data_IF_586836057161
#
_entry.id   IF_586836057161
#
_cell.length_a   1.000
_cell.length_b   1.000
_cell.length_c   1.000
_cell.angle_alpha   90.00
_cell.angle_beta   90.00
_cell.angle_gamma   90.00
#
_symmetry.space_group_name_H-M   'P 1'
#
loop_
_entity.id
_entity.type
_entity.pdbx_description
1 polymer ?
#
# COMPACT_ATOMS: atom_id res chain seq x y z
N UNK A 1 11.60 -17.14 -6.58
CA UNK A 1 10.66 -16.07 -6.89
C UNK A 1 11.33 -14.69 -6.63
N UNK A 2 10.57 -13.80 -7.01
CA UNK A 2 10.15 -12.49 -6.26
C UNK A 2 9.93 -12.06 -5.24
N UNK A 3 10.18 -11.32 -4.34
CA UNK A 3 8.71 -11.12 -2.83
C UNK A 3 9.08 -9.88 -2.68
N UNK A 4 8.16 -8.96 -3.10
CA UNK A 4 7.82 -7.75 -3.01
C UNK A 4 6.69 -6.90 -2.19
N UNK A 5 6.89 -6.74 -1.13
CA UNK A 5 6.00 -5.85 -0.25
C UNK A 5 6.21 -4.54 -0.48
N UNK A 6 4.29 -4.03 -1.45
CA UNK A 6 4.37 -2.91 -1.76
C UNK A 6 3.48 -2.15 -1.05
N UNK A 7 3.83 -0.94 -1.53
CA UNK A 7 3.27 0.53 -1.06
C UNK A 7 1.66 0.41 -0.81
N UNK A 8 0.78 -0.51 -1.78
CA UNK A 8 -0.44 -0.69 -1.37
C UNK A 8 -0.72 -1.68 -0.57
N UNK A 9 0.06 -2.49 0.65
CA UNK A 9 0.22 -2.87 1.43
C UNK A 9 -0.41 -4.50 1.17
N UNK A 10 -0.34 -4.59 0.02
CA UNK A 10 0.15 -6.48 -0.51
C UNK A 10 1.34 -6.67 -0.21
N UNK A 11 2.14 -8.16 -0.03
CA UNK A 11 3.21 -8.69 -0.09
C UNK A 11 2.96 -10.11 -1.82
N UNK A 12 3.51 -9.39 -2.50
CA UNK A 12 3.60 -10.14 -4.09
C UNK A 12 4.77 -11.24 -4.34
N UNK A 13 4.12 -12.04 -4.12
CA UNK A 13 5.24 -12.91 -4.63
C UNK A 13 5.00 -14.13 -6.21
N UNK A 14 5.98 -12.80 -6.84
CA UNK A 14 5.68 -13.07 -8.30
C UNK A 14 7.10 -14.38 -8.89
N UNK A 15 7.03 -15.25 -9.60
CA UNK A 15 7.87 -16.11 -10.57
C UNK A 15 8.53 -14.78 -11.47
N UNK A 16 9.73 -14.90 -10.91
CA UNK A 16 10.78 -14.07 -11.79
C UNK A 16 11.37 -14.50 -12.98
N UNK A 17 10.66 -15.51 -13.52
CA UNK A 17 11.09 -15.11 -15.12
C UNK A 17 9.57 -15.34 -15.59
N UNK A 18 8.28 -15.43 -15.31
CA UNK A 18 7.67 -15.06 -16.15
C UNK A 18 6.85 -13.42 -15.98
N UNK A 19 6.68 -13.28 -14.25
CA UNK A 19 6.49 -12.09 -14.17
C UNK A 19 4.67 -12.53 -13.57
N UNK A 20 4.03 -14.06 -13.68
CA UNK A 20 3.30 -14.73 -12.56
C UNK A 20 3.06 -14.31 -11.46
N UNK A 21 1.58 -13.81 -10.89
CA UNK A 21 1.70 -13.70 -9.68
C UNK A 21 1.16 -14.48 -8.99
N UNK A 22 1.80 -15.64 -8.06
CA UNK A 22 1.95 -16.85 -7.49
C UNK A 22 1.08 -16.32 -6.01
N UNK A 23 1.07 -15.12 -5.63
CA UNK A 23 0.08 -14.60 -4.19
C UNK A 23 0.60 -13.25 -4.00
N UNK A 24 -0.26 -12.81 -3.48
CA UNK A 24 -0.48 -11.05 -3.06
C UNK A 24 -1.30 -11.14 -2.03
N UNK A 25 -0.85 -11.09 -0.52
CA UNK A 25 -1.31 -11.39 0.89
C UNK A 25 -1.30 -9.78 1.37
N UNK A 26 -2.66 -9.23 1.99
CA UNK A 26 -2.18 -8.16 2.86
C UNK A 26 -0.96 -8.42 3.78
N UNK A 27 -0.08 -7.75 4.55
CA UNK A 27 1.06 -7.84 5.48
C UNK A 27 0.29 -6.01 5.92
N UNK A 28 -0.91 -6.17 6.26
CA UNK A 28 -1.17 -5.30 7.60
C UNK A 28 -2.51 -4.21 7.08
N UNK A 29 -3.12 -3.82 7.42
CA UNK A 29 -4.11 -2.82 7.53
C UNK A 29 -4.40 -2.41 5.64
N UNK A 30 -5.40 -3.52 5.21
CA UNK A 30 -5.63 -2.72 3.66
C UNK A 30 -7.21 -2.66 3.60
N UNK A 31 -7.66 -1.65 3.09
CA UNK A 31 -8.92 -1.18 2.85
C UNK A 31 -9.63 -0.51 1.17
N UNK A 32 -8.01 -0.20 0.84
CA UNK A 32 -8.16 0.75 -0.70
C UNK A 32 -8.88 -0.08 -1.79
N UNK A 33 -7.97 -1.42 -1.61
CA UNK A 33 -9.20 -2.51 -2.17
C UNK A 33 -9.26 -3.55 -1.71
N UNK A 34 -10.11 -4.44 -2.60
CA UNK A 34 -11.02 -5.81 -1.82
C UNK A 34 -9.51 -7.41 -1.90
N UNK A 35 -8.52 -6.60 -2.55
CA UNK A 35 -7.64 -8.17 -3.00
C UNK A 35 -6.52 -7.85 -4.30
N UNK A 36 -5.78 -8.66 -4.90
CA UNK A 36 -5.27 -8.95 -5.93
C UNK A 36 -6.49 -10.14 -6.59
N UNK A 37 -6.59 -10.16 -7.97
CA UNK A 37 -7.09 -11.00 -8.70
C UNK A 37 -5.87 -11.83 -9.20
N UNK A 38 -5.46 -13.46 -8.72
CA UNK A 38 -4.04 -13.53 -9.30
C UNK A 38 -3.78 -14.23 -10.59
N UNK A 39 -5.45 -14.29 -11.46
CA UNK A 39 -5.51 -14.28 -12.81
C UNK A 39 -5.07 -13.70 -13.80
N UNK A 40 -5.30 -12.28 -13.14
CA UNK A 40 -4.70 -11.25 -13.87
C UNK A 40 -3.27 -10.20 -13.44
N UNK A 41 -3.36 -10.36 -11.85
CA UNK A 41 -2.77 -9.50 -11.39
C UNK A 41 -3.24 -7.95 -10.46
N UNK A 42 -4.46 -7.90 -11.24
CA UNK A 42 -5.15 -6.79 -10.95
C UNK A 42 -5.97 -6.90 -9.70
N UNK A 43 -5.62 -5.46 -9.42
CA UNK A 43 -6.33 -5.41 -7.69
C UNK A 43 -7.90 -5.59 -8.07
N UNK A 44 -8.56 -5.64 -7.40
CA UNK A 44 -9.98 -5.71 -6.99
C UNK A 44 -10.46 -4.61 -5.91
N UNK A 45 -10.86 -3.71 -6.86
CA UNK A 45 -11.84 -2.17 -6.66
C UNK A 45 -12.36 -2.39 -5.01
N UNK A 46 -12.31 -1.47 -4.03
CA UNK A 46 -13.20 -1.16 -3.19
C UNK A 46 -14.25 0.19 -3.67
N UNK A 47 -15.24 0.07 -4.22
CA UNK A 47 -16.33 1.08 -4.41
C UNK A 47 -16.02 2.04 -3.26
N UNK A 48 -15.62 2.21 -2.32
CA UNK A 48 -16.21 2.38 -0.99
C UNK A 48 -14.39 3.60 -0.54
N UNK A 49 -13.78 3.26 -0.79
CA UNK A 49 -12.32 3.56 -1.04
C UNK A 49 -12.31 4.42 -2.63
N UNK A 50 -13.02 4.70 -3.57
CA UNK A 50 -12.72 5.43 -4.63
C UNK A 50 -12.73 6.57 -4.25
N UNK A 51 -11.67 7.64 -4.35
CA UNK A 51 -11.24 8.72 -4.23
C UNK A 51 -11.50 9.89 -5.52
N UNK A 52 -11.78 11.30 -5.31
CA UNK A 52 -12.47 12.00 -6.17
C UNK A 52 -12.17 13.44 -6.32
N UNK A 53 -12.42 13.99 -6.83
CA UNK A 53 -11.77 16.17 -6.82
C UNK A 53 -13.27 16.26 -6.02
N UNK A 54 -13.22 16.86 -4.90
CA UNK A 54 -14.25 17.99 -3.99
C UNK A 54 -15.30 16.97 -3.32
N UNK A 55 -14.44 15.56 -3.48
CA UNK A 55 -15.07 14.26 -2.57
C UNK A 55 -13.72 14.35 -1.36
N UNK A 56 -14.48 13.96 0.33
CA UNK A 56 -13.62 13.90 1.48
C UNK A 56 -13.99 11.94 1.60
N UNK A 57 -12.83 11.20 1.51
CA UNK A 57 -12.84 10.35 1.64
C UNK A 57 -11.60 9.69 2.80
N UNK A 58 -12.83 8.90 3.39
CA UNK A 58 -12.21 8.65 5.23
C UNK A 58 -11.67 7.60 5.56
N UNK A 59 -10.55 7.05 6.01
CA UNK A 59 -10.03 6.12 6.85
C UNK A 59 -9.78 4.83 5.33
N UNK A 60 -9.24 5.54 4.74
CA UNK A 60 -8.43 5.08 3.71
C UNK A 60 -7.05 4.06 4.44
N UNK A 61 -6.74 2.86 4.11
CA UNK A 61 -6.15 2.10 4.74
C UNK A 61 -4.84 0.99 3.26
N UNK A 62 -3.59 1.74 2.92
CA UNK A 62 -2.85 2.30 3.44
C UNK A 62 -2.65 3.92 3.33
N UNK A 63 -1.96 4.76 3.99
CA UNK A 63 -2.11 6.07 3.41
C UNK A 63 -1.37 6.18 1.51
N UNK A 64 -1.18 7.29 1.29
CA UNK A 64 -0.35 7.27 -0.25
C UNK A 64 1.05 7.12 -0.06
N UNK A 65 1.74 7.31 1.12
CA UNK A 65 3.39 6.44 1.61
C UNK A 65 3.04 5.37 1.64
N UNK A 66 2.08 4.81 1.57
CA UNK A 66 1.78 2.77 1.81
C UNK A 66 2.08 2.58 2.86
N UNK A 67 1.79 1.26 2.67
CA UNK A 67 2.09 0.64 4.38
C UNK A 67 3.85 0.50 4.10
N UNK A 68 4.68 0.65 3.53
CA UNK A 68 6.03 0.31 2.98
C UNK A 68 6.44 1.21 1.98
N UNK A 69 7.05 2.55 2.63
CA UNK A 69 8.06 3.09 1.48
C UNK A 69 9.05 2.51 1.09
N UNK A 70 10.48 3.31 0.85
CA UNK A 70 11.66 2.71 0.18
C UNK A 70 12.50 2.41 1.41
N UNK A 71 12.43 1.92 2.95
CA UNK A 71 13.18 1.55 3.53
C UNK A 71 13.14 -0.25 3.21
N UNK A 72 14.19 -0.25 3.08
CA UNK A 72 14.68 -2.19 2.32
C UNK A 72 14.15 -2.73 3.57
N UNK A 73 13.57 -4.47 3.16
CA UNK A 73 13.18 -5.23 4.17
C UNK A 73 14.49 -6.06 3.86
N UNK A 74 14.75 -7.29 4.76
CA UNK A 74 15.74 -8.79 4.74
C UNK A 74 15.37 -9.67 4.62
N UNK A 75 15.45 -10.56 3.89
CA UNK A 75 15.39 -12.04 3.85
C UNK A 75 16.81 -12.73 4.56
N UNK A 76 16.31 -13.86 5.79
CA UNK A 76 16.97 -14.76 6.38
C UNK A 76 16.98 -16.18 5.59
N UNK A 77 18.03 -16.62 4.68
CA UNK A 77 17.69 -18.04 4.50
C UNK A 77 17.84 -19.37 5.47
N UNK A 78 18.60 -19.19 6.73
CA UNK A 78 17.99 -19.86 7.89
C UNK A 78 16.98 -19.98 8.66
N UNK A 79 16.45 -18.70 8.73
CA UNK A 79 14.62 -18.88 8.85
C UNK A 79 13.48 -19.26 8.23
N UNK A 80 14.09 -18.51 7.07
CA UNK A 80 13.15 -18.84 6.00
C UNK A 80 12.14 -17.27 5.59
N UNK A 81 12.05 -16.49 6.76
CA UNK A 81 11.15 -15.41 6.72
C UNK A 81 11.62 -14.17 6.17
N UNK A 82 11.04 -13.18 5.71
CA UNK A 82 11.14 -11.49 5.11
C UNK A 82 10.73 -11.08 6.20
N UNK A 83 11.89 -10.16 6.92
CA UNK A 83 11.64 -9.55 8.02
C UNK A 83 11.60 -7.45 7.39
N UNK A 84 10.31 -7.26 7.24
CA UNK A 84 9.65 -5.83 7.08
C UNK A 84 9.42 -4.81 8.24
N UNK A 85 10.28 -4.06 7.87
CA UNK A 85 10.06 -2.28 8.72
C UNK A 85 8.77 -1.86 7.25
N UNK A 86 7.73 -1.77 8.22
CA UNK A 86 6.40 -0.84 7.88
C UNK A 86 5.85 0.11 8.28
N UNK A 87 5.08 1.10 7.49
CA UNK A 87 4.01 1.82 8.27
C UNK A 87 2.65 0.82 9.00
N UNK A 88 2.24 1.50 9.63
CA UNK A 88 0.78 1.58 10.05
C UNK A 88 0.28 2.84 9.95
N UNK A 89 -0.55 3.36 9.40
CA UNK A 89 -0.85 4.90 8.94
C UNK A 89 -2.21 4.33 7.89
N UNK A 90 -3.18 4.74 8.02
CA UNK A 90 -4.40 5.31 7.06
C UNK A 90 -4.74 6.81 7.06
N UNK A 91 -5.21 7.51 6.35
CA UNK A 91 -5.69 8.20 5.87
C UNK A 91 -7.42 9.08 5.34
N UNK A 92 -7.63 10.34 5.73
CA UNK A 92 -8.57 11.38 4.73
C UNK A 92 -7.99 11.39 4.05
N UNK A 93 -8.68 11.66 2.49
CA UNK A 93 -8.22 12.21 1.42
C UNK A 93 -9.34 12.77 0.64
N UNK A 94 -9.13 13.97 0.38
CA UNK A 94 -9.88 14.97 -0.79
C UNK A 94 -8.93 15.61 -2.01
N UNK A 95 -9.15 15.31 -3.11
CA UNK A 95 -8.83 15.58 -4.40
C UNK A 95 -9.27 17.21 -4.81
N UNK A 96 -8.31 17.87 -5.32
CA UNK A 96 -8.58 19.50 -5.20
C UNK A 96 -7.88 19.49 -7.07
N UNK A 97 -8.78 20.29 -7.50
CA UNK A 97 -8.56 21.05 -9.12
C UNK A 97 -7.34 21.29 -8.64
N UNK A 98 -6.13 21.64 -9.85
CA UNK A 98 -5.52 21.95 -9.68
C UNK A 98 -4.65 22.58 -11.05
N UNK A 99 -4.10 23.55 -10.89
CA UNK A 99 -3.68 23.96 -12.50
C UNK A 99 -1.78 23.87 -12.24
N UNK A 100 -1.85 23.59 -13.49
CA UNK A 100 0.10 23.25 -14.07
C UNK A 100 0.67 24.38 -14.25
N UNK A 101 1.77 24.80 -13.46
CA UNK A 101 2.78 25.75 -14.17
C UNK A 101 4.03 24.70 -13.79
N UNK A 102 5.19 24.76 -14.81
CA UNK A 102 6.44 23.67 -14.78
C UNK A 102 7.37 24.60 -13.70
N UNK A 103 7.96 23.41 -12.74
CA UNK A 103 8.95 23.71 -11.53
C UNK A 103 7.77 23.95 -10.22
N UNK A 104 6.23 24.05 -10.44
CA UNK A 104 5.64 24.07 -9.07
C UNK A 104 5.18 22.90 -8.61
N UNK A 105 4.53 22.39 -7.40
CA UNK A 105 3.56 20.89 -7.14
C UNK A 105 2.42 21.06 -7.64
N UNK A 106 2.21 19.77 -8.54
CA UNK A 106 0.97 19.43 -8.93
C UNK A 106 0.62 17.89 -8.04
N UNK A 107 -0.13 18.33 -7.15
CA UNK A 107 -0.61 17.02 -6.27
C UNK A 107 -2.45 17.05 -5.99
N UNK A 108 -2.61 18.12 -5.87
CA UNK A 108 -4.04 18.37 -5.87
C UNK A 108 -4.96 17.70 -4.85
N UNK A 109 -4.35 17.67 -3.72
CA UNK A 109 -4.79 16.54 -2.81
C UNK A 109 -4.43 17.24 -0.94
N UNK A 110 -5.58 17.17 -0.39
CA UNK A 110 -5.64 17.34 0.95
C UNK A 110 -5.71 16.14 1.70
N UNK A 111 -4.50 15.74 2.43
CA UNK A 111 -4.03 14.51 3.08
C UNK A 111 -4.39 14.71 4.62
N UNK A 112 -5.30 14.08 5.64
CA UNK A 112 -5.07 13.91 7.13
C UNK A 112 -4.44 12.47 7.51
N UNK A 113 -3.29 12.45 7.98
CA UNK A 113 -3.09 10.87 8.03
C UNK A 113 -2.85 10.73 9.59
N UNK A 114 -3.83 9.27 9.60
CA UNK A 114 -3.91 9.26 10.98
C UNK A 114 -3.87 7.85 11.55
N UNK A 115 -3.01 7.31 12.70
CA UNK A 115 -2.63 6.18 12.88
C UNK A 115 -3.80 4.91 12.17
N UNK A 116 -2.98 3.73 12.35
CA UNK A 116 -3.53 2.37 11.54
C UNK A 116 -4.20 1.76 13.00
N UNK A 117 -4.96 0.82 12.79
CA UNK A 117 -5.25 -0.10 13.61
C UNK A 117 -4.13 -0.62 14.71
N UNK A 118 -4.88 -0.29 16.51
CA UNK A 118 -4.11 -0.52 17.09
C UNK A 118 -3.25 0.92 17.83
N UNK A 119 -3.48 2.10 17.29
CA UNK A 119 -2.81 3.40 17.98
C UNK A 119 -1.14 3.52 17.14
N UNK A 120 -0.25 2.13 17.10
CA UNK A 120 0.69 2.69 16.57
C UNK A 120 0.86 3.14 15.49
N UNK A 121 1.98 3.68 14.92
CA UNK A 121 2.00 4.31 13.26
C UNK A 121 3.46 3.85 12.70
N UNK A 122 3.79 2.73 12.78
CA UNK A 122 4.59 1.44 12.09
C UNK A 122 5.01 0.14 13.39
N UNK A 123 5.10 -0.75 12.49
CA UNK A 123 5.26 -1.84 13.05
C UNK A 123 6.74 -3.17 11.98
N UNK A 124 7.52 -3.68 12.96
CA UNK A 124 8.38 -4.63 12.37
C UNK A 124 8.07 -5.96 12.61
N UNK A 125 7.81 -6.62 10.81
CA UNK A 125 7.12 -7.99 10.66
C UNK A 125 8.07 -8.92 10.27
N UNK A 126 8.11 -10.31 10.81
CA UNK A 126 8.47 -11.44 10.04
C UNK A 126 7.33 -12.12 9.65
N UNK A 127 7.71 -12.07 8.27
CA UNK A 127 6.55 -12.94 7.10
C UNK A 127 7.23 -14.07 6.58
N UNK A 128 6.69 -15.45 6.48
CA UNK A 128 6.25 -16.51 6.11
C UNK A 128 6.14 -16.44 4.39
#
# INVERSE_FOLDING_TARGET
VLVRPERNGYLYVLDRATGEVLSAKPYGPVNSSKGVDLKTGRLMENPDKLTGTGKVVRDICPTASGLKDWQPSAFSPRTGLLYIPHNNLCMDEEGVEVNYIAGTPYVGMNVRMIPGPGGNRGAFTAWD
#
